data_IF_567253078230
#
_entry.id   IF_567253078230
#
_cell.length_a   1.000
_cell.length_b   1.000
_cell.length_c   1.000
_cell.angle_alpha   90.00
_cell.angle_beta   90.00
_cell.angle_gamma   90.00
#
_symmetry.space_group_name_H-M   'P 1'
#
loop_
_entity.id
_entity.type
_entity.pdbx_description
1 polymer ?
#
# COMPACT_ATOMS: atom_id res chain seq x y z
N UNK A 1 12.25 28.03 -9.94
CA UNK A 1 12.31 27.35 -11.40
C UNK A 1 11.06 26.01 -11.46
N UNK A 2 10.52 25.73 -11.62
CA UNK A 2 9.72 24.19 -11.38
C UNK A 2 10.69 23.35 -12.63
N UNK A 3 11.11 22.61 -12.64
CA UNK A 3 11.42 21.53 -13.39
C UNK A 3 10.88 20.41 -14.01
N UNK A 4 10.92 19.57 -15.32
CA UNK A 4 10.10 18.86 -15.78
C UNK A 4 9.25 17.68 -15.10
N UNK A 5 9.40 17.74 -14.12
CA UNK A 5 8.82 16.65 -12.99
C UNK A 5 7.87 17.16 -12.45
N UNK A 6 7.65 18.90 -12.37
CA UNK A 6 6.66 19.26 -11.24
C UNK A 6 5.09 18.98 -12.50
N UNK A 7 5.26 18.51 -13.83
CA UNK A 7 4.27 18.36 -14.40
C UNK A 7 3.99 17.05 -14.96
N UNK A 8 4.95 16.29 -14.22
CA UNK A 8 4.86 14.41 -14.60
C UNK A 8 3.84 14.38 -13.43
N UNK A 9 3.33 13.37 -13.85
CA UNK A 9 2.32 12.13 -12.98
C UNK A 9 3.21 11.13 -12.66
N UNK A 10 3.40 11.37 -11.03
CA UNK A 10 4.19 9.83 -9.97
C UNK A 10 2.66 9.10 -10.25
N UNK A 11 3.67 7.53 -10.48
CA UNK A 11 3.04 6.48 -10.54
C UNK A 11 3.96 5.49 -9.86
N UNK A 12 3.30 5.16 -8.89
CA UNK A 12 4.02 4.15 -8.17
C UNK A 12 4.05 2.35 -8.60
N UNK A 13 5.67 2.05 -8.99
CA UNK A 13 5.31 0.76 -9.81
C UNK A 13 5.78 -0.62 -8.65
N UNK A 14 5.17 -1.31 -8.55
CA UNK A 14 6.09 -2.41 -7.82
C UNK A 14 6.47 -3.74 -8.60
N UNK A 15 7.52 -4.13 -8.30
CA UNK A 15 8.24 -5.70 -8.95
C UNK A 15 7.50 -6.92 -8.37
N UNK A 16 7.05 -7.65 -9.32
CA UNK A 16 6.75 -8.68 -9.20
C UNK A 16 7.08 -10.23 -9.92
N UNK A 17 7.58 -10.86 -9.14
CA UNK A 17 8.46 -12.55 -10.07
C UNK A 17 7.54 -12.62 -10.52
N UNK A 18 5.99 -13.10 -9.70
CA UNK A 18 5.26 -13.55 -10.56
C UNK A 18 3.83 -13.16 -10.87
N UNK A 19 3.56 -12.38 -12.13
CA UNK A 19 2.32 -11.53 -12.42
C UNK A 19 1.24 -12.42 -12.22
N UNK A 20 0.77 -13.19 -12.31
CA UNK A 20 -0.38 -14.34 -12.30
C UNK A 20 -0.36 -14.60 -10.67
N UNK A 21 0.67 -14.97 -9.79
CA UNK A 21 0.08 -15.06 -8.77
C UNK A 21 0.01 -13.82 -8.01
N UNK A 22 0.94 -12.71 -8.30
CA UNK A 22 0.29 -10.91 -7.67
C UNK A 22 -1.24 -10.88 -8.33
N UNK A 23 -1.53 -11.03 -9.29
CA UNK A 23 -2.91 -10.66 -9.57
C UNK A 23 -3.75 -11.57 -8.64
N UNK A 24 -4.06 -12.66 -8.72
CA UNK A 24 -4.58 -13.35 -7.87
C UNK A 24 -4.56 -13.01 -5.96
N UNK A 25 -3.28 -12.69 -5.77
CA UNK A 25 -3.31 -11.48 -4.16
C UNK A 25 -3.85 -10.48 -4.29
N UNK A 26 -4.00 -9.59 -4.84
CA UNK A 26 -4.92 -8.60 -5.06
C UNK A 26 -6.30 -8.50 -5.68
N UNK A 27 -6.43 -9.27 -6.34
CA UNK A 27 -8.54 -10.07 -6.49
C UNK A 27 -8.52 -10.48 -5.52
N UNK A 28 -7.96 -11.35 -4.54
CA UNK A 28 -8.79 -12.06 -3.36
C UNK A 28 -8.81 -11.58 -2.09
N UNK A 29 -7.22 -11.07 -1.95
CA UNK A 29 -6.86 -10.55 -0.55
C UNK A 29 -7.67 -8.98 -0.71
N UNK A 30 -6.91 -8.28 -1.72
CA UNK A 30 -7.31 -6.85 -1.66
C UNK A 30 -8.41 -6.23 -2.42
N UNK A 31 -8.97 -7.35 -3.15
CA UNK A 31 -10.78 -6.73 -3.97
C UNK A 31 -10.02 -5.89 -5.08
N UNK A 32 -8.89 -5.90 -5.71
CA UNK A 32 -8.74 -5.06 -6.37
C UNK A 32 -8.49 -6.31 -7.73
N UNK A 33 -9.13 -5.13 -9.20
CA UNK A 33 -8.82 -6.08 -10.45
C UNK A 33 -8.47 -5.22 -10.85
N UNK A 34 -7.29 -5.15 -12.02
CA UNK A 34 -6.53 -4.42 -13.05
C UNK A 34 -7.17 -3.91 -13.97
N UNK A 35 -7.31 -2.52 -14.62
CA UNK A 35 -8.06 -2.00 -14.91
C UNK A 35 -7.09 -2.66 -16.62
N UNK A 36 -5.77 -3.13 -16.70
CA UNK A 36 -5.59 -3.35 -17.99
C UNK A 36 -4.27 -4.16 -17.45
N UNK A 37 -4.15 -5.37 -18.51
CA UNK A 37 -3.15 -6.60 -18.31
C UNK A 37 -2.55 -6.86 -19.74
N UNK A 38 -0.72 -7.01 -19.09
CA UNK A 38 -0.08 -7.19 -20.38
C UNK A 38 0.61 -8.61 -20.18
N UNK A 39 1.48 -8.87 -20.70
CA UNK A 39 2.64 -9.80 -20.21
C UNK A 39 3.51 -8.97 -19.42
N UNK A 40 4.01 -8.03 -19.27
CA UNK A 40 4.91 -7.23 -18.52
C UNK A 40 4.39 -6.72 -17.38
N UNK A 41 3.00 -6.60 -17.47
CA UNK A 41 2.34 -5.92 -15.96
C UNK A 41 1.05 -5.84 -16.08
N UNK A 42 0.54 -4.98 -14.90
CA UNK A 42 -0.40 -5.03 -14.32
C UNK A 42 -1.06 -3.87 -14.17
N UNK A 43 -1.78 -3.41 -14.61
CA UNK A 43 -2.40 -1.16 -14.55
C UNK A 43 -3.34 -1.10 -13.67
N UNK A 44 -3.35 -0.88 -12.38
CA UNK A 44 -4.52 -0.93 -10.98
C UNK A 44 -5.08 0.67 -10.97
N UNK A 45 -5.89 0.89 -10.85
CA UNK A 45 -6.80 2.37 -10.59
C UNK A 45 -7.44 2.14 -9.41
N UNK A 46 -7.15 2.88 -7.98
CA UNK A 46 -8.11 3.30 -6.83
C UNK A 46 -8.01 4.96 -6.66
N UNK A 47 -9.62 4.66 -6.31
CA UNK A 47 -9.79 6.07 -6.37
C UNK A 47 -9.19 7.07 -7.35
N UNK A 48 -9.22 6.99 -8.17
CA UNK A 48 -8.44 7.93 -8.81
C UNK A 48 -6.81 7.97 -9.01
N UNK A 49 -6.49 6.91 -8.65
CA UNK A 49 -4.97 7.11 -8.57
C UNK A 49 -4.36 5.69 -9.45
N UNK A 50 -3.23 5.79 -9.93
CA UNK A 50 -3.04 4.09 -10.50
C UNK A 50 -1.47 3.79 -9.97
N UNK A 51 -1.58 2.79 -9.94
CA UNK A 51 -0.33 1.71 -9.30
C UNK A 51 -0.21 1.14 -10.52
N UNK A 52 1.15 0.29 -10.36
CA UNK A 52 1.48 -0.66 -11.78
C UNK A 52 2.37 -1.77 -10.48
N UNK A 53 1.64 -3.20 -11.23
CA UNK A 53 2.57 -4.35 -11.13
C UNK A 53 3.74 -4.28 -12.10
N UNK A 54 4.84 -4.86 -11.94
CA UNK A 54 5.67 -4.97 -13.18
C UNK A 54 6.77 -6.18 -12.75
N UNK A 55 6.41 -7.05 -14.35
CA UNK A 55 7.85 -8.40 -14.20
C UNK A 55 8.68 -7.98 -13.65
N UNK A 56 9.33 -8.66 -12.67
CA UNK A 56 10.55 -8.39 -12.69
C UNK A 56 11.21 -9.48 -11.86
N UNK A 57 12.92 -10.13 -12.05
CA UNK A 57 13.58 -11.10 -11.36
C UNK A 57 13.83 -10.61 -10.15
N UNK A 58 13.80 -9.79 -10.13
CA UNK A 58 14.26 -8.65 -8.54
C UNK A 58 13.14 -8.47 -7.92
N UNK A 59 13.87 -9.40 -6.52
CA UNK A 59 12.76 -8.86 -5.27
C UNK A 59 12.73 -7.69 -4.43
N UNK A 60 11.64 -7.75 -4.26
CA UNK A 60 11.86 -6.11 -3.47
C UNK A 60 12.33 -6.32 -2.16
N UNK A 61 12.95 -5.52 -1.47
CA UNK A 61 13.58 -5.51 0.15
C UNK A 61 12.71 -6.27 0.89
N UNK A 62 11.76 -5.21 1.01
CA UNK A 62 10.57 -5.75 2.25
C UNK A 62 10.83 -4.75 3.29
N UNK A 63 12.32 -4.28 3.24
CA UNK A 63 12.76 -3.18 4.20
C UNK A 63 11.83 -1.95 4.84
N UNK A 64 11.56 -1.08 3.54
CA UNK A 64 10.58 -0.11 4.03
C UNK A 64 9.04 -0.21 3.06
N UNK A 65 8.20 0.85 3.66
CA UNK A 65 6.87 0.29 2.83
C UNK A 65 7.13 1.26 1.70
N UNK A 66 6.76 0.20 0.50
CA UNK A 66 6.94 0.91 -1.11
C UNK A 66 5.41 1.83 -1.71
N UNK A 67 4.67 1.19 -1.21
CA UNK A 67 3.26 2.26 -1.07
C UNK A 67 2.16 2.10 -0.56
N UNK A 68 1.29 3.12 -0.23
CA UNK A 68 0.71 3.31 0.72
C UNK A 68 -0.81 3.64 0.24
N UNK A 69 -1.91 3.10 1.36
CA UNK A 69 -3.27 3.44 0.71
C UNK A 69 -3.92 4.28 2.11
N UNK A 70 -4.35 5.40 1.43
CA UNK A 70 -4.60 6.65 2.72
C UNK A 70 -6.40 6.02 2.84
N UNK A 71 -7.19 5.53 3.83
CA UNK A 71 -8.36 5.39 4.11
C UNK A 71 -9.05 5.46 5.08
N UNK A 72 -10.17 6.01 5.13
CA UNK A 72 -11.03 6.95 6.22
C UNK A 72 -11.53 5.76 7.08
N UNK A 73 -11.42 5.18 7.12
CA UNK A 73 -11.44 4.09 8.54
C UNK A 73 -10.77 2.61 8.45
N UNK A 74 -9.69 2.89 8.66
CA UNK A 74 -8.53 2.25 9.38
C UNK A 74 -8.75 0.87 9.57
N UNK A 75 -9.71 1.14 11.10
CA UNK A 75 -10.03 -0.79 11.79
C UNK A 75 -10.66 -0.99 11.32
N UNK A 76 -11.93 -0.50 10.22
CA UNK A 76 -12.95 -1.45 9.07
C UNK A 76 -11.89 -2.06 8.00
N UNK A 77 -11.04 -1.28 7.98
CA UNK A 77 -9.97 -1.88 6.31
C UNK A 77 -9.40 -3.06 7.14
N UNK A 78 -9.01 -2.85 8.02
CA UNK A 78 -8.31 -3.92 8.53
C UNK A 78 -8.79 -5.00 8.94
N UNK A 79 -10.28 -5.41 9.52
CA UNK A 79 -10.96 -5.93 9.59
C UNK A 79 -11.56 -6.80 8.67
N UNK A 80 -11.79 -6.22 7.34
CA UNK A 80 -12.43 -6.79 6.33
C UNK A 80 -11.03 -7.47 5.68
N UNK A 81 -9.74 -6.65 5.26
CA UNK A 81 -8.76 -7.81 4.88
C UNK A 81 -8.16 -8.67 5.73
N UNK A 82 -8.45 -8.50 7.04
CA UNK A 82 -8.56 -10.30 7.58
C UNK A 82 -9.01 -10.89 7.22
N UNK A 83 -10.64 -11.06 6.86
CA UNK A 83 -11.31 -11.43 6.48
C UNK A 83 -11.19 -12.27 5.02
N UNK A 84 -10.48 -11.39 4.29
CA UNK A 84 -9.94 -11.75 3.09
C UNK A 84 -8.96 -12.43 3.05
N UNK A 85 -8.02 -12.97 4.35
CA UNK A 85 -7.01 -13.44 4.52
C UNK A 85 -5.36 -12.92 4.92
N UNK A 86 -5.73 -11.35 4.82
CA UNK A 86 -4.59 -10.47 4.86
C UNK A 86 -4.00 -10.76 6.41
N UNK A 87 -2.72 -11.06 6.39
CA UNK A 87 -1.95 -11.00 7.65
C UNK A 87 -1.35 -9.53 7.77
N UNK A 88 -1.34 -8.74 8.80
CA UNK A 88 -0.96 -7.93 9.15
C UNK A 88 0.20 -7.89 10.06
N UNK A 89 1.32 -7.01 9.73
CA UNK A 89 2.86 -7.24 10.39
C UNK A 89 2.55 -6.30 11.71
N UNK A 90 3.27 -6.78 13.00
CA UNK A 90 2.91 -6.19 14.25
C UNK A 90 4.34 -5.47 13.77
N UNK A 91 3.75 -3.89 14.42
CA UNK A 91 4.69 -2.77 14.61
C UNK A 91 5.32 -2.27 15.41
N UNK A 92 6.68 -2.18 15.82
CA UNK A 92 6.83 -1.58 17.08
C UNK A 92 8.01 -0.43 16.38
N UNK A 93 7.39 0.87 16.63
CA UNK A 93 8.21 1.65 16.43
C UNK A 93 8.34 2.47 17.94
N UNK A 94 9.75 2.15 18.02
CA UNK A 94 10.46 2.95 19.62
C UNK A 94 9.45 4.66 20.07
N UNK A 95 8.54 4.72 20.63
CA UNK A 95 8.08 5.84 21.17
C UNK A 95 6.85 6.03 20.93
N UNK A 96 6.44 5.20 19.82
CA UNK A 96 4.98 5.22 19.07
C UNK A 96 4.17 4.05 19.72
N UNK A 97 2.82 4.63 19.86
CA UNK A 97 1.92 4.01 21.01
C UNK A 97 1.15 2.88 19.54
N UNK A 98 1.04 1.81 20.05
CA UNK A 98 0.49 1.20 18.95
C UNK A 98 -0.86 0.41 20.10
N UNK A 99 -1.96 -0.15 18.88
CA UNK A 99 -3.77 -0.47 19.31
C UNK A 99 -3.63 -1.68 17.98
N UNK A 100 -3.50 -2.95 18.30
CA UNK A 100 -3.62 -4.20 18.06
C UNK A 100 -2.58 -4.05 16.77
N UNK A 101 -2.98 -4.52 15.62
CA UNK A 101 -1.92 -4.01 14.72
C UNK A 101 -1.98 -2.30 14.24
N UNK A 102 -2.23 -1.30 14.64
CA UNK A 102 -2.46 -0.05 14.13
C UNK A 102 -1.04 0.49 15.19
N UNK A 103 -0.50 1.55 14.05
CA UNK A 103 0.45 2.11 15.46
C UNK A 103 -0.12 3.70 15.22
N UNK A 104 -0.24 4.38 16.03
CA UNK A 104 -0.45 6.18 16.15
C UNK A 104 0.95 6.75 15.94
N UNK A 105 0.90 7.25 14.86
CA UNK A 105 1.20 8.45 14.42
C UNK A 105 1.34 10.17 14.87
N UNK A 106 1.77 10.37 15.78
CA UNK A 106 1.48 11.50 16.58
C UNK A 106 1.72 13.08 15.56
N UNK A 107 2.01 13.21 13.99
CA UNK A 107 2.77 13.96 14.02
C UNK A 107 1.29 14.05 12.46
N UNK A 108 1.41 14.70 11.32
CA UNK A 108 0.98 14.85 9.76
C UNK A 108 0.91 16.00 9.49
N UNK A 109 1.20 15.67 7.54
CA UNK A 109 1.28 17.02 7.03
C UNK A 109 0.09 18.26 7.56
N UNK A 110 0.22 19.06 7.39
CA UNK A 110 -1.17 20.14 7.61
C UNK A 110 -2.41 20.02 6.86
N UNK A 111 -2.18 19.46 5.81
CA UNK A 111 -3.20 19.23 4.64
C UNK A 111 -3.93 17.78 5.24
N UNK A 112 -3.21 16.93 6.02
CA UNK A 112 -3.68 15.30 5.98
C UNK A 112 -3.99 15.54 7.49
N UNK A 113 -4.52 16.89 7.93
CA UNK A 113 -4.28 16.40 9.76
C UNK A 113 -3.34 16.98 10.77
N UNK A 114 -3.69 16.23 11.77
CA UNK A 114 -2.78 16.34 12.94
C UNK A 114 -1.77 15.23 13.17
N UNK A 115 -2.20 13.89 12.71
CA UNK A 115 -1.59 12.42 13.09
C UNK A 115 -1.90 11.82 12.55
N UNK A 116 -1.91 10.21 12.24
CA UNK A 116 -2.55 9.07 11.41
C UNK A 116 -2.28 7.94 12.25
N UNK A 117 -3.09 7.12 11.79
CA UNK A 117 -3.34 5.82 12.26
C UNK A 117 -2.42 4.80 10.91
N UNK A 118 -1.45 4.04 11.26
CA UNK A 118 -1.03 2.89 9.96
C UNK A 118 -0.82 1.44 9.92
N UNK A 119 -1.43 0.83 9.63
CA UNK A 119 -0.81 -0.62 9.41
C UNK A 119 -0.37 -1.22 8.04
N UNK A 120 0.68 -2.25 8.31
CA UNK A 120 1.35 -2.73 7.00
C UNK A 120 1.26 -4.36 6.84
N UNK A 121 1.29 -4.30 5.76
CA UNK A 121 1.08 -6.09 5.66
C UNK A 121 2.33 -6.38 4.15
N UNK A 122 2.36 -7.62 3.76
CA UNK A 122 3.27 -7.66 2.55
C UNK A 122 2.34 -8.41 1.45
N UNK A 123 2.15 -7.99 0.28
CA UNK A 123 1.67 -8.14 -0.97
C UNK A 123 2.68 -9.99 -1.23
N UNK A 124 1.97 -11.12 -2.29
CA UNK A 124 2.45 -11.85 -2.31
C UNK A 124 3.85 -12.00 -2.74
N UNK A 125 4.37 -11.04 -3.51
CA UNK A 125 5.72 -10.62 -3.77
C UNK A 125 6.78 -10.18 -3.13
N UNK A 126 6.54 -9.96 -2.01
CA UNK A 126 7.45 -9.19 -0.85
C UNK A 126 7.32 -8.19 -0.88
N UNK A 127 6.11 -7.30 -1.72
CA UNK A 127 6.24 -5.80 -1.80
C UNK A 127 5.63 -5.33 0.32
N UNK A 128 6.11 -4.35 0.64
CA UNK A 128 5.58 -3.69 2.03
C UNK A 128 4.74 -2.85 1.48
N UNK A 129 3.51 -3.20 2.38
CA UNK A 129 2.95 -1.72 1.83
C UNK A 129 1.59 -1.26 2.95
N UNK A 130 1.45 -0.38 2.79
CA UNK A 130 1.00 0.53 4.22
C UNK A 130 -0.85 0.77 3.87
N UNK A 131 -1.03 0.68 4.93
CA UNK A 131 -2.25 1.73 4.91
C UNK A 131 -2.62 2.67 6.17
N UNK A 132 -2.93 3.82 5.87
CA UNK A 132 -2.84 5.33 6.67
C UNK A 132 -4.45 5.82 6.68
N UNK A 133 -5.03 6.11 8.32
CA UNK A 133 -5.63 6.92 8.32
C UNK A 133 -5.41 8.39 8.45
N UNK A 134 -5.49 9.46 7.91
CA UNK A 134 -5.49 10.63 9.07
C UNK A 134 -6.34 11.05 9.58
N UNK A 135 -5.31 11.75 10.87
CA UNK A 135 -6.52 12.17 12.08
C UNK A 135 -6.31 13.24 12.84
N UNK A 136 -7.16 13.61 13.07
CA UNK A 136 -7.54 15.27 13.78
C UNK A 136 -7.70 16.08 12.77
#
# INVERSE_FOLDING_TARGET
>A
MPGPLSNAHAVTKLPAQDLDRARRFYRDKLGLEPVEEREGGLRFICAGTEFHLFSSSGVASGASTQMGFEVTDLEAAIEDLRRRGVTFEPVEISGFETQGAMVVVPDNYPSKGSGELGAFFYDSEGNLLGLAQPTG
#
